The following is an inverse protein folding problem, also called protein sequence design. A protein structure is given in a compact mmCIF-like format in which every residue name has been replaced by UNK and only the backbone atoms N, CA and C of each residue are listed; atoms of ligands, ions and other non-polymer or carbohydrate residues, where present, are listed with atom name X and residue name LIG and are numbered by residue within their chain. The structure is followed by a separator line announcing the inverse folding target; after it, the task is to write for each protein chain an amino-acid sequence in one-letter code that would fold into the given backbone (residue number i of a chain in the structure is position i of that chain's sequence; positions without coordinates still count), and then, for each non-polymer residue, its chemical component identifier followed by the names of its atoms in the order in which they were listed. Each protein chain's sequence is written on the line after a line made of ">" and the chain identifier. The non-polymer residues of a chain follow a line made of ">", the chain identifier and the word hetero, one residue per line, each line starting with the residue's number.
data_IF_508427771129
#
_entry.id   IF_508427771129
#
_cell.length_a   1.000
_cell.length_b   1.000
_cell.length_c   1.000
_cell.angle_alpha   90.00
_cell.angle_beta   90.00
_cell.angle_gamma   90.00
#
_symmetry.space_group_name_H-M   'P 1'
#
loop_
_entity.id
_entity.type
_entity.pdbx_description
1 polymer ?
#
# COMPACT_ATOMS: atom_id res chain seq x y z
N UNK A 1 -13.69 6.78 10.52
CA UNK A 1 -12.55 5.69 9.59
C UNK A 1 -12.78 4.70 8.45
N UNK A 2 -11.87 5.32 7.63
CA UNK A 2 -12.35 4.24 6.61
C UNK A 2 -12.14 2.59 6.98
N UNK A 3 -12.83 1.62 6.78
CA UNK A 3 -12.94 -0.11 6.69
C UNK A 3 -13.67 -0.23 5.74
N UNK A 4 -13.12 -1.29 4.58
CA UNK A 4 -13.41 -1.77 3.67
C UNK A 4 -12.73 -3.30 3.16
N UNK A 5 -13.18 -3.99 2.67
CA UNK A 5 -12.94 -4.69 1.88
C UNK A 5 -13.46 -5.09 0.58
N UNK A 6 -12.78 -5.67 0.09
CA UNK A 6 -13.35 -6.01 -1.60
C UNK A 6 -12.70 -7.30 -2.48
N UNK A 7 -13.24 -7.93 -2.88
CA UNK A 7 -12.97 -8.83 -3.77
C UNK A 7 -12.51 -8.52 -5.03
N UNK A 8 -11.81 -9.20 -6.22
CA UNK A 8 -11.73 -8.95 -7.35
C UNK A 8 -10.93 -10.38 -7.89
N UNK A 9 -11.02 -10.61 -9.14
CA UNK A 9 -10.64 -11.34 -10.01
C UNK A 9 -9.88 -11.39 -10.67
N UNK A 10 -7.94 -12.33 -10.80
CA UNK A 10 -6.95 -11.95 -11.15
C UNK A 10 -7.24 -11.69 -12.90
N UNK A 11 -8.20 -12.24 -13.47
CA UNK A 11 -8.54 -12.08 -14.90
C UNK A 11 -9.41 -10.15 -14.98
N UNK A 12 -9.61 -9.81 -14.10
CA UNK A 12 -9.92 -8.24 -13.86
C UNK A 12 -8.64 -7.31 -13.92
N UNK A 13 -7.59 -7.50 -13.22
CA UNK A 13 -6.45 -6.55 -13.16
C UNK A 13 -5.48 -6.66 -14.21
N UNK A 14 -4.46 -5.57 -14.37
CA UNK A 14 -3.52 -5.47 -15.57
C UNK A 14 -2.57 -7.33 -15.36
N UNK A 15 -1.94 -7.52 -16.53
CA UNK A 15 -1.55 -8.63 -16.24
C UNK A 15 0.29 -8.44 -16.07
N UNK A 16 0.52 -7.03 -15.87
CA UNK A 16 1.89 -7.05 -15.55
C UNK A 16 2.04 -6.81 -14.22
N UNK A 17 0.95 -6.74 -13.07
CA UNK A 17 1.20 -7.04 -11.52
C UNK A 17 1.67 -8.03 -11.48
N UNK A 18 2.96 -8.20 -10.70
CA UNK A 18 3.54 -9.41 -10.00
C UNK A 18 2.61 -9.93 -8.66
N UNK A 19 2.50 -11.03 -8.86
CA UNK A 19 1.31 -11.48 -7.63
C UNK A 19 2.07 -10.92 -6.24
N UNK A 20 3.19 -11.20 -5.90
CA UNK A 20 3.83 -10.90 -4.39
C UNK A 20 3.46 -8.96 -4.25
N UNK A 21 3.30 -8.45 -5.16
CA UNK A 21 3.02 -6.79 -5.51
C UNK A 21 2.03 -6.36 -5.29
N UNK A 22 0.99 -7.32 -5.20
CA UNK A 22 -0.46 -6.78 -5.19
C UNK A 22 -0.66 -5.94 -4.24
N UNK A 23 -0.69 -6.35 -3.44
CA UNK A 23 -0.92 -5.30 -1.76
C UNK A 23 -0.43 -4.18 -2.12
N UNK A 24 0.48 -3.79 -2.66
CA UNK A 24 1.29 -2.57 -2.88
C UNK A 24 0.50 -1.75 -4.14
N UNK A 25 0.14 -2.67 -4.83
CA UNK A 25 -0.30 -2.16 -6.28
C UNK A 25 -1.73 -1.06 -5.93
N UNK A 26 -2.47 -1.74 -4.79
CA UNK A 26 -3.66 -1.91 -3.92
C UNK A 26 -3.96 -0.39 -3.17
N UNK A 27 -2.65 -0.64 -2.37
CA UNK A 27 -2.19 0.52 -1.73
C UNK A 27 -2.09 1.60 -2.74
N UNK A 28 -1.11 1.94 -3.51
CA UNK A 28 -0.94 2.64 -4.33
C UNK A 28 -2.36 3.10 -4.88
N UNK A 29 -3.37 2.69 -5.58
CA UNK A 29 -4.46 3.13 -6.58
C UNK A 29 -5.07 4.06 -5.06
N UNK A 30 -5.16 3.26 -3.74
CA UNK A 30 -6.21 4.16 -2.69
C UNK A 30 -4.95 5.38 -2.27
N UNK A 31 -3.30 5.41 -2.57
CA UNK A 31 -2.58 6.43 -2.07
C UNK A 31 -3.05 7.72 -3.12
N UNK A 32 -3.06 6.82 -4.44
CA UNK A 32 -2.83 8.06 -5.58
C UNK A 32 -4.55 8.98 -5.50
N UNK A 33 -5.60 8.61 -5.35
CA UNK A 33 -6.61 9.29 -4.68
C UNK A 33 -6.72 10.07 -3.57
N UNK A 34 -5.73 9.55 -2.49
CA UNK A 34 -5.63 10.37 -1.43
C UNK A 34 -4.74 11.88 -2.02
N UNK A 35 -3.37 11.54 -2.67
CA UNK A 35 -2.78 12.70 -3.71
C UNK A 35 -3.65 13.74 -4.47
N UNK A 36 -4.75 12.69 -5.15
CA UNK A 36 -5.51 13.68 -5.76
C UNK A 36 -6.27 14.68 -4.67
N UNK A 37 -6.92 14.02 -3.65
CA UNK A 37 -7.84 14.74 -2.61
C UNK A 37 -6.49 15.58 -2.15
N UNK A 38 -5.18 16.04 -2.05
CA UNK A 38 -4.10 16.71 -1.52
C UNK A 38 -3.90 16.30 -0.24
N UNK A 39 -4.08 14.84 -0.26
CA UNK A 39 -3.31 14.36 1.59
C UNK A 39 -1.72 14.02 0.81
N UNK A 40 -0.63 14.29 1.80
CA UNK A 40 0.58 14.11 1.70
C UNK A 40 1.06 12.44 2.30
N UNK A 41 -0.30 11.44 2.02
CA UNK A 41 -0.18 10.47 2.64
C UNK A 41 0.95 9.54 1.31
N UNK A 42 1.83 8.97 1.75
CA UNK A 42 2.88 7.84 1.48
C UNK A 42 3.02 6.27 1.54
N UNK A 43 3.21 5.22 1.03
CA UNK A 43 3.44 4.10 1.60
C UNK A 43 5.00 3.53 2.11
N UNK A 44 4.81 3.53 3.14
CA UNK A 44 6.00 2.85 3.85
C UNK A 44 5.77 1.28 3.50
N UNK A 45 6.71 0.91 3.07
CA UNK A 45 6.74 -0.82 2.79
C UNK A 45 6.61 -1.79 3.62
N UNK A 46 5.92 -2.74 3.46
CA UNK A 46 5.55 -3.69 2.29
C UNK A 46 4.04 -2.37 1.57
N UNK A 47 2.94 -1.81 2.90
CA UNK A 47 1.70 -1.10 2.10
C UNK A 47 1.01 -0.47 3.30
N UNK A 48 1.89 0.00 4.55
CA UNK A 48 1.37 1.07 5.55
C UNK A 48 1.11 2.26 4.86
N UNK A 49 0.08 2.89 4.95
CA UNK A 49 -0.23 4.22 4.70
C UNK A 49 0.26 5.21 6.04
N UNK A 50 1.05 6.01 5.68
CA UNK A 50 1.80 7.29 6.52
C UNK A 50 1.39 8.62 6.22
N UNK A 51 1.47 9.10 7.15
CA UNK A 51 1.65 10.68 7.07
C UNK A 51 2.37 10.90 7.57
N UNK A 52 3.61 12.15 7.65
CA UNK A 52 4.88 12.24 7.84
C UNK A 52 5.21 10.60 8.83
N UNK A 53 5.74 11.09 9.87
CA UNK A 53 6.26 9.27 10.45
C UNK A 53 5.26 8.89 11.33
N UNK A 54 3.97 8.95 10.98
CA UNK A 54 2.90 8.22 11.90
C UNK A 54 2.08 7.22 10.66
N UNK A 55 1.83 6.49 10.85
CA UNK A 55 1.16 5.36 10.14
C UNK A 55 -0.62 5.76 10.32
N UNK A 56 -1.00 6.03 9.61
CA UNK A 56 -2.64 6.21 9.48
C UNK A 56 -3.55 5.13 8.84
N UNK A 57 -2.79 3.95 8.42
CA UNK A 57 -3.31 3.03 7.87
C UNK A 57 -2.95 1.53 7.16
N UNK A 58 -3.41 0.61 6.73
CA UNK A 58 -3.03 -0.33 5.33
C UNK A 58 -3.90 -0.88 4.88
N UNK A 59 -3.34 -1.71 4.06
CA UNK A 59 -4.02 -2.95 3.33
C UNK A 59 -3.37 -4.38 3.78
N UNK A 60 -3.97 -5.19 4.11
CA UNK A 60 -4.15 -7.04 3.89
C UNK A 60 -4.90 -7.57 2.67
N UNK A 61 -4.15 -7.78 1.93
CA UNK A 61 -4.26 -9.00 0.55
C UNK A 61 -4.34 -10.52 1.14
N UNK A 62 -5.84 -11.22 0.89
CA UNK A 62 -4.75 -12.70 0.64
C UNK A 62 -5.62 -13.21 -0.70
N UNK A 63 -5.26 -14.47 -1.04
CA UNK A 63 -5.51 -14.70 -2.60
C UNK A 63 -6.43 -16.09 -2.39
N UNK A 64 -7.80 -16.05 -2.66
CA UNK A 64 -8.17 -17.57 -2.92
C UNK A 64 -8.70 -18.01 -3.94
N UNK A 65 -8.32 -19.06 -4.43
CA UNK A 65 -8.32 -19.51 -6.15
C UNK A 65 -7.70 -18.34 -7.21
N UNK A 66 -8.59 -17.96 -8.22
CA UNK A 66 -8.18 -16.93 -9.10
C UNK A 66 -8.73 -15.97 -8.31
N UNK A 67 -8.90 -15.84 -7.14
CA UNK A 67 -10.01 -14.14 -6.29
C UNK A 67 -8.74 -13.58 -5.39
N UNK A 68 -8.73 -12.11 -5.78
CA UNK A 68 -7.71 -11.51 -4.27
C UNK A 68 -9.51 -11.30 -3.69
N UNK A 69 -8.49 -11.15 -2.43
CA UNK A 69 -9.59 -10.36 -1.05
C UNK A 69 -8.60 -9.33 -0.53
N UNK A 70 -9.27 -8.21 -0.95
CA UNK A 70 -8.28 -7.34 -0.05
C UNK A 70 -8.91 -6.24 0.92
N UNK A 71 -8.20 -6.31 2.48
CA UNK A 71 -8.81 -5.49 3.23
C UNK A 71 -8.12 -4.08 3.59
N UNK A 72 -8.52 -3.23 3.51
CA UNK A 72 -8.17 -1.44 3.45
C UNK A 72 -8.22 -0.45 4.94
N UNK A 73 -8.21 -0.15 5.82
CA UNK A 73 -8.30 0.66 6.84
C UNK A 73 -7.66 2.08 6.93
N UNK A 74 -7.97 2.86 6.90
CA UNK A 74 -7.27 4.37 7.42
C UNK A 74 -8.00 4.70 8.26
N UNK A 75 -7.34 5.74 9.42
CA UNK A 75 -7.91 6.42 10.57
C UNK A 75 -8.00 7.39 9.58
N UNK A 76 -9.14 8.37 9.78
CA UNK A 76 -9.58 9.61 9.02
C UNK A 76 -10.16 10.36 9.94
N UNK A 77 -10.56 10.45 11.35
CA UNK A 77 -10.73 11.39 12.20
C UNK A 77 -10.44 10.90 13.82
N UNK A 78 -10.69 9.89 13.92
CA UNK A 78 -9.67 8.97 15.15
C UNK A 78 -8.42 8.34 14.78
N UNK A 79 -7.63 7.36 15.70
CA UNK A 79 -6.61 6.92 15.72
C UNK A 79 -6.16 6.37 17.28
N UNK A 80 -5.40 5.04 17.58
CA UNK A 80 -4.82 4.63 18.65
C UNK A 80 -3.46 5.93 19.11
N UNK A 81 -3.02 6.02 19.93
CA UNK A 81 -2.35 6.83 20.67
C UNK A 81 -0.54 6.83 19.60
N UNK A 82 -0.44 5.90 19.42
CA UNK A 82 0.88 5.17 18.63
C UNK A 82 1.04 5.40 16.79
N UNK A 83 -1.05 5.93 16.49
CA UNK A 83 -1.32 5.81 15.22
C UNK A 83 -1.37 7.38 14.89
N UNK A 84 -1.64 7.87 13.54
CA UNK A 84 -1.89 9.31 13.23
C UNK A 84 -3.22 9.37 12.38
N UNK A 85 -4.03 10.30 11.89
CA UNK A 85 -5.24 10.46 11.32
C UNK A 85 -4.50 10.67 9.64
N UNK A 86 -5.46 10.75 8.74
CA UNK A 86 -5.51 11.77 7.89
C UNK A 86 -4.98 12.70 7.17
N UNK A 87 -4.31 13.59 6.87
CA UNK A 87 -3.84 14.94 7.02
C UNK A 87 -5.40 15.89 5.74
N UNK A 88 -6.10 15.48 5.41
CA UNK A 88 -7.20 16.27 5.03
C UNK A 88 -8.41 16.06 5.44
N UNK A 89 -9.76 16.25 5.35
CA UNK A 89 -10.93 16.01 5.26
C UNK A 89 -11.23 15.21 3.68
N UNK A 90 -11.74 14.49 4.18
CA UNK A 90 -12.71 13.83 3.17
C UNK A 90 -13.85 12.94 3.28
N UNK A 91 -14.69 12.59 2.67
CA UNK A 91 -15.84 11.16 3.20
C UNK A 91 -15.37 9.69 2.61
N UNK A 92 -16.20 8.78 3.31
CA UNK A 92 -15.84 7.22 3.16
C UNK A 92 -16.53 7.36 2.02
N UNK A 93 -17.39 7.32 1.23
CA UNK A 93 -18.01 7.60 -0.03
C UNK A 93 -16.40 8.53 -0.88
N UNK A 94 -16.23 9.54 -0.84
CA UNK A 94 -15.31 9.96 -1.58
C UNK A 94 -14.21 8.88 -2.07
N UNK A 95 -13.89 8.22 -0.81
CA UNK A 95 -12.52 7.52 -1.00
C UNK A 95 -12.71 6.16 -1.64
N UNK A 96 -14.15 5.45 -1.55
CA UNK A 96 -14.15 4.33 -2.23
C UNK A 96 -14.79 4.51 -3.40
N UNK A 97 -15.11 5.32 -3.78
CA UNK A 97 -15.96 5.69 -4.93
C UNK A 97 -14.40 6.28 -5.93
N UNK A 98 -13.53 7.11 -5.32
CA UNK A 98 -12.24 7.32 -5.98
C UNK A 98 -11.79 5.73 -5.80
N UNK A 99 -11.23 4.83 -5.05
CA UNK A 99 -10.43 4.04 -5.26
C UNK A 99 -11.25 3.15 -6.34
N UNK A 100 -12.94 2.74 -7.02
CA UNK A 100 -13.25 1.83 -8.02
C UNK A 100 -12.42 2.53 -9.10
N UNK A 101 -13.24 4.25 -9.41
CA UNK A 101 -12.83 4.90 -10.57
C UNK A 101 -11.10 4.12 -10.66
N UNK A 102 -10.55 4.41 -9.39
CA UNK A 102 -8.97 3.92 -10.03
C UNK A 102 -8.62 2.18 -10.15
N UNK A 103 -9.11 1.89 -10.04
CA UNK A 103 -9.11 0.09 -10.57
C UNK A 103 -9.86 0.13 -11.87
N UNK A 104 -10.83 0.66 -12.01
CA UNK A 104 -11.43 0.91 -13.45
C UNK A 104 -10.83 0.67 -14.30
N UNK A 105 -9.92 2.26 -14.29
CA UNK A 105 -8.32 2.51 -15.02
C UNK A 105 -7.54 1.58 -15.75
N UNK A 106 -7.41 0.33 -14.97
CA UNK A 106 -6.75 -0.55 -15.26
C UNK A 106 -5.01 -0.34 -15.26
N UNK A 107 -4.45 0.82 -14.32
CA UNK A 107 -3.59 1.44 -14.26
C UNK A 107 -2.15 0.12 -14.62
N UNK A 108 -1.35 0.10 -15.45
CA UNK A 108 -0.58 -1.07 -15.32
C UNK A 108 0.30 -0.52 -14.30
N UNK A 109 1.13 -1.93 -13.81
CA UNK A 109 2.04 -1.83 -12.76
C UNK A 109 3.21 -1.03 -12.80
N UNK A 110 3.96 -1.22 -13.92
CA UNK A 110 5.22 -0.50 -13.99
C UNK A 110 5.25 1.24 -13.63
N UNK A 111 4.25 2.33 -14.10
CA UNK A 111 3.86 3.57 -13.76
C UNK A 111 3.76 3.31 -12.16
N UNK A 112 2.63 2.33 -11.91
CA UNK A 112 2.24 2.68 -10.39
C UNK A 112 3.96 2.57 -9.38
N UNK A 113 4.42 1.07 -10.00
CA UNK A 113 6.11 0.88 -9.55
C UNK A 113 6.95 2.04 -9.29
N UNK A 114 6.63 2.98 -10.77
CA UNK A 114 7.72 4.21 -10.93
C UNK A 114 7.05 5.15 -9.60
N UNK A 115 6.44 4.80 -9.53
CA UNK A 115 5.55 6.18 -7.96
C UNK A 115 6.00 5.77 -7.16
N UNK A 116 5.45 4.08 -6.10
CA UNK A 116 6.32 3.39 -5.31
C UNK A 116 7.38 3.67 -4.78
N UNK A 117 8.56 3.41 -6.17
CA UNK A 117 10.10 3.67 -6.11
C UNK A 117 10.30 5.01 -5.20
N UNK A 118 9.56 5.96 -4.97
CA UNK A 118 9.57 7.30 -4.41
C UNK A 118 9.31 6.99 -3.10
N UNK A 119 7.97 6.53 -2.78
CA UNK A 119 7.83 6.67 -1.59
C UNK A 119 8.78 5.13 -0.62
N UNK A 120 9.22 4.33 -1.68
CA UNK A 120 10.33 3.64 -0.72
C UNK A 120 11.41 4.02 -0.11
N UNK A 121 11.81 5.66 -1.24
CA UNK A 121 13.09 5.65 -0.28
C UNK A 121 12.60 6.44 0.95
N UNK A 122 12.18 6.50 1.45
CA UNK A 122 11.09 7.17 2.44
C UNK A 122 11.02 5.97 3.97
N UNK A 123 10.87 5.08 3.23
CA UNK A 123 11.02 3.66 4.00
C UNK A 123 12.11 3.11 4.66
N UNK A 124 13.53 3.52 3.93
CA UNK A 124 14.69 3.49 4.46
C UNK A 124 14.80 3.98 5.64
N UNK A 125 14.25 4.91 6.26
CA UNK A 125 14.43 5.26 7.77
C UNK A 125 13.91 4.90 8.58
N UNK A 126 13.21 3.46 8.16
CA UNK A 126 12.25 2.80 9.37
C UNK A 126 12.85 0.98 9.32
N UNK A 127 12.50 0.75 10.33
CA UNK A 127 12.23 -0.21 10.81
C UNK A 127 11.32 -1.37 10.15
N UNK A 128 11.25 -2.57 9.95
CA UNK A 128 9.98 -3.13 9.94
C UNK A 128 10.14 -4.86 10.66
N UNK A 129 9.22 -5.71 10.24
CA UNK A 129 9.35 -6.87 10.85
C UNK A 129 9.17 -7.96 9.86
N UNK A 130 10.39 -8.86 9.71
CA UNK A 130 10.49 -9.43 9.31
C UNK A 130 10.45 -10.90 9.81
N UNK A 131 9.28 -11.86 9.55
CA UNK A 131 9.49 -13.27 10.12
C UNK A 131 9.95 -12.98 11.91
N UNK A 132 8.78 -12.08 12.27
CA UNK A 132 9.11 -11.48 13.36
C UNK A 132 10.34 -11.05 14.09
N UNK A 133 11.06 -10.61 13.40
CA UNK A 133 12.50 -9.91 13.57
C UNK A 133 12.44 -8.76 13.27
N UNK A 134 12.98 -7.36 14.07
CA UNK A 134 12.91 -5.86 13.81
C UNK A 134 14.17 -6.04 12.60
N UNK A 135 13.89 -5.31 11.53
CA UNK A 135 14.47 -5.29 10.51
C UNK A 135 14.80 -3.68 9.95
N UNK A 136 16.12 -3.56 10.03
CA UNK A 136 16.03 -1.84 9.03
C UNK A 136 16.21 -1.92 7.80
N UNK A 137 15.41 -0.81 6.99
CA UNK A 137 14.88 -0.90 5.81
C UNK A 137 16.48 -0.02 5.36
N UNK A 138 17.36 0.54 5.98
CA UNK A 138 17.99 1.63 5.48
C UNK A 138 18.75 1.34 4.06
N UNK A 139 19.44 0.31 4.25
CA UNK A 139 20.46 -0.61 2.97
C UNK A 139 19.20 -1.80 2.19
N UNK A 140 17.67 -1.53 2.23
CA UNK A 140 17.01 -2.44 1.39
C UNK A 140 16.85 -1.86 -0.05
N UNK A 141 16.88 -2.03 -1.03
CA UNK A 141 16.73 -2.36 -2.47
C UNK A 141 15.63 -2.92 -2.84
N UNK A 142 14.39 -2.11 -3.33
CA UNK A 142 13.53 -2.45 -4.04
C UNK A 142 13.73 -3.30 -5.22
N UNK A 143 12.93 -4.54 -5.61
CA UNK A 143 12.68 -5.16 -6.82
C UNK A 143 11.36 -4.72 -7.36
N UNK A 144 11.53 -5.33 -9.10
CA UNK A 144 10.47 -4.56 -9.54
C UNK A 144 9.27 -5.41 -9.21
N UNK A 145 9.42 -6.64 -8.54
CA UNK A 145 8.26 -7.17 -8.15
C UNK A 145 7.93 -7.01 -6.71
N UNK A 146 7.82 -5.92 -5.90
CA UNK A 146 7.52 -5.04 -5.22
C UNK A 146 8.51 -6.08 -3.75
N UNK A 147 9.30 -7.12 -4.01
CA UNK A 147 10.29 -7.14 -2.81
C UNK A 147 11.18 -6.92 -2.50
N UNK A 148 11.48 -6.63 -1.13
CA UNK A 148 12.96 -6.04 -1.29
C UNK A 148 14.38 -6.96 -1.15
N UNK A 149 15.39 -6.69 -1.67
CA UNK A 149 16.85 -6.89 -1.42
C UNK A 149 17.35 -6.57 -0.36
N UNK A 150 17.56 -7.40 0.70
CA UNK A 150 18.14 -6.91 2.00
C UNK A 150 19.19 -7.61 2.96
N UNK A 151 20.61 -7.50 2.66
CA UNK A 151 21.88 -7.91 3.27
C UNK A 151 22.10 -9.58 1.77
N UNK A 152 21.47 -9.07 0.50
CA UNK A 152 22.02 -9.77 -0.46
C UNK A 152 20.52 -10.94 -0.45
N UNK A 153 19.82 -10.88 0.69
CA UNK A 153 18.60 -11.41 0.25
C UNK A 153 17.43 -11.25 0.02
N UNK A 154 16.43 -11.74 -0.78
CA UNK A 154 15.40 -11.21 -1.33
C UNK A 154 14.04 -11.55 -0.55
N UNK A 155 13.18 -10.56 0.07
CA UNK A 155 12.13 -10.72 1.04
C UNK A 155 10.90 -10.20 0.79
N UNK A 156 9.90 -11.19 0.82
CA UNK A 156 8.45 -10.35 0.23
C UNK A 156 7.75 -10.18 1.44
N UNK A 157 6.77 -9.75 1.46
CA UNK A 157 5.64 -9.64 2.39
C UNK A 157 4.50 -10.35 2.70
N UNK A 158 4.92 -11.14 3.92
CA UNK A 158 4.44 -12.45 4.83
C UNK A 158 2.81 -11.87 4.74
N UNK A 159 2.30 -10.73 3.81
CA UNK A 159 0.48 -10.12 4.15
C UNK A 159 -0.02 -10.22 2.99
#
# INVERSE_FOLDING_TARGET
>A
NLFMSFCIGEDELPSDIPPPSISIYFSMLMREVLSELGSKCWLKWPNDFYVDERKIGGTLTNKVDEIYICGMGINLASAPENAGILDIRTSVDELVWGFVSMLDKKILWKPIFSKFRIDFCKSKSFITHIANRAVSLQDAEICEDGAILLNGEKVYSLR
#
